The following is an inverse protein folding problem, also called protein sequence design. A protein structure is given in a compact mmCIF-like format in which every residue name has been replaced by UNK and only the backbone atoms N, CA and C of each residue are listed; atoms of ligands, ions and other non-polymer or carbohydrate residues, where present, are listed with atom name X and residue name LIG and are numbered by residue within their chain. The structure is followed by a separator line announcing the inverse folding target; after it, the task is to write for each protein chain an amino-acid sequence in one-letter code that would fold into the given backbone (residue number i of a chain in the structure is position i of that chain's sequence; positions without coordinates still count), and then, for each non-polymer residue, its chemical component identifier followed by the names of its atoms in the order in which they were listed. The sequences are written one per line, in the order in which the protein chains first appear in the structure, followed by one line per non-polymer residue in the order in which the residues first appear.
data_IF_102214497799
#
_entry.id   IF_102214497799
#
_cell.length_a   1.000
_cell.length_b   1.000
_cell.length_c   1.000
_cell.angle_alpha   90.00
_cell.angle_beta   90.00
_cell.angle_gamma   90.00
#
_symmetry.space_group_name_H-M   'P 1'
#
loop_
_entity.id
_entity.type
_entity.pdbx_description
1 polymer ?
#
# COMPACT_ATOMS: atom_id res chain seq x y z
N UNK A 1 40.95 11.78 -0.21
CA UNK A 1 39.78 10.99 -0.81
C UNK A 1 38.51 11.36 -0.07
N UNK A 2 38.64 12.39 1.51
CA UNK A 2 37.57 12.73 2.11
C UNK A 2 37.17 14.46 1.27
N UNK A 3 37.97 14.95 0.85
CA UNK A 3 37.81 16.49 0.53
C UNK A 3 37.47 17.10 -1.42
N UNK A 4 37.21 15.91 -2.01
CA UNK A 4 37.10 16.05 -3.08
C UNK A 4 35.62 15.90 -3.63
N UNK A 5 34.93 14.40 -2.44
CA UNK A 5 33.04 14.44 -2.64
C UNK A 5 32.87 15.82 -2.25
N UNK A 6 33.25 16.78 -1.02
CA UNK A 6 32.76 18.52 -0.60
C UNK A 6 32.87 19.07 -1.66
N UNK A 7 34.04 19.13 -2.48
CA UNK A 7 33.76 20.05 -3.36
C UNK A 7 33.14 19.72 -4.69
N UNK A 8 32.91 18.43 -5.23
CA UNK A 8 31.61 18.68 -5.92
C UNK A 8 29.97 18.84 -5.37
N UNK A 9 29.57 18.42 -4.35
CA UNK A 9 28.41 18.74 -3.56
C UNK A 9 28.75 20.26 -3.83
N UNK A 10 29.62 21.77 -3.46
CA UNK A 10 29.33 22.94 -3.33
C UNK A 10 29.28 23.05 -4.86
N UNK A 11 29.40 22.70 -6.02
CA UNK A 11 29.52 23.15 -7.21
C UNK A 11 28.20 23.09 -7.90
N UNK A 12 27.27 22.44 -7.43
CA UNK A 12 25.95 21.91 -7.95
C UNK A 12 25.47 22.50 -7.49
N UNK A 13 25.17 23.48 -6.13
CA UNK A 13 24.00 24.73 -5.54
C UNK A 13 24.66 26.13 -5.81
N UNK A 14 25.47 26.17 -6.91
CA UNK A 14 25.82 27.87 -7.25
C UNK A 14 24.98 27.96 -8.53
N UNK A 15 24.27 27.56 -9.14
CA UNK A 15 23.63 28.05 -10.45
C UNK A 15 22.24 27.82 -10.37
N UNK A 16 21.38 28.48 -9.71
CA UNK A 16 19.82 28.69 -10.13
C UNK A 16 19.26 29.76 -9.21
N UNK A 17 19.50 31.08 -9.19
CA UNK A 17 18.70 31.63 -8.80
C UNK A 17 18.39 32.86 -10.18
N UNK A 18 17.08 32.16 -10.66
CA UNK A 18 16.31 33.16 -11.73
C UNK A 18 14.80 33.43 -11.48
N UNK A 19 14.29 34.19 -10.81
CA UNK A 19 12.96 34.83 -10.81
C UNK A 19 11.80 33.88 -11.80
N UNK A 20 11.26 32.75 -11.56
CA UNK A 20 10.09 32.22 -11.57
C UNK A 20 8.97 32.47 -11.27
N UNK A 21 7.71 33.44 -11.24
CA UNK A 21 6.52 33.68 -10.35
C UNK A 21 6.04 31.90 -10.26
N UNK A 22 6.15 31.94 -9.01
CA UNK A 22 5.45 30.40 -8.54
C UNK A 22 3.90 30.76 -9.38
N UNK A 23 3.00 30.44 -10.08
CA UNK A 23 2.31 29.82 -10.50
C UNK A 23 1.67 28.77 -9.68
N UNK A 24 1.15 28.67 -8.53
CA UNK A 24 0.53 27.50 -8.00
C UNK A 24 -0.37 26.32 -8.82
N UNK A 25 0.91 25.96 -9.59
CA UNK A 25 -0.35 24.79 -10.28
C UNK A 25 -0.83 23.93 -9.17
N UNK A 26 -1.82 23.69 -8.51
CA UNK A 26 -2.22 23.13 -7.58
C UNK A 26 -1.48 21.73 -8.65
N UNK A 27 -0.99 20.55 -8.03
CA UNK A 27 -0.81 19.23 -8.66
C UNK A 27 -2.07 18.80 -8.38
N UNK A 28 -3.13 18.55 -9.27
CA UNK A 28 -3.69 17.97 -9.32
C UNK A 28 -3.56 16.46 -9.67
N UNK A 29 -3.72 15.85 -8.64
CA UNK A 29 -3.87 14.22 -8.17
C UNK A 29 -3.60 13.66 -9.32
N UNK A 30 -2.94 13.40 -10.28
CA UNK A 30 -3.16 12.33 -11.19
C UNK A 30 -4.27 11.07 -11.17
N UNK A 31 -4.88 11.74 -11.59
CA UNK A 31 -6.06 10.78 -11.86
C UNK A 31 -5.73 9.12 -11.56
N UNK A 32 -5.74 8.49 -10.62
CA UNK A 32 -4.79 6.92 -10.73
C UNK A 32 -6.00 6.19 -11.51
N UNK A 33 -7.26 6.37 -12.05
CA UNK A 33 -8.26 5.38 -12.01
C UNK A 33 -8.49 4.67 -11.27
N UNK A 34 -8.10 5.17 -9.95
CA UNK A 34 -8.31 4.21 -8.83
C UNK A 34 -9.97 4.61 -8.37
N UNK A 35 -10.53 4.80 -8.59
CA UNK A 35 -11.56 6.01 -8.51
C UNK A 35 -12.60 5.84 -9.37
N UNK A 36 -13.77 4.52 -9.33
CA UNK A 36 -15.06 4.18 -10.82
C UNK A 36 -15.54 5.76 -10.84
N UNK A 37 -15.77 6.21 -9.78
CA UNK A 37 -16.87 7.88 -9.50
C UNK A 37 -15.67 9.12 -8.89
N UNK A 38 -16.25 9.66 -9.00
CA UNK A 38 -15.63 11.17 -8.30
C UNK A 38 -15.86 11.40 -6.40
N UNK A 39 -15.06 11.30 -5.82
CA UNK A 39 -15.14 10.98 -3.83
C UNK A 39 -16.14 12.16 -4.24
N UNK A 40 -17.44 12.15 -3.50
CA UNK A 40 -18.21 13.31 -2.66
C UNK A 40 -17.54 14.36 -1.78
N UNK A 41 -17.89 15.20 -2.46
CA UNK A 41 -17.25 16.50 -1.12
C UNK A 41 -17.75 16.15 0.70
N UNK A 42 -18.99 15.67 -0.35
CA UNK A 42 -19.61 15.47 1.91
C UNK A 42 -19.54 13.65 1.42
N UNK A 43 -19.30 13.26 2.32
CA UNK A 43 -19.01 12.14 2.62
C UNK A 43 -19.80 11.06 3.66
N UNK A 44 -20.62 12.00 4.72
CA UNK A 44 -21.77 11.64 5.10
C UNK A 44 -21.98 12.91 6.01
N UNK A 45 -23.28 12.63 6.41
CA UNK A 45 -24.04 13.76 7.55
C UNK A 45 -24.57 13.15 8.77
N UNK A 46 -24.28 13.91 9.73
CA UNK A 46 -24.72 13.33 10.95
C UNK A 46 -25.25 14.32 12.06
N UNK A 47 -26.93 14.13 11.90
CA UNK A 47 -28.01 15.01 12.59
C UNK A 47 -27.83 16.39 12.29
N UNK A 48 -27.34 16.58 10.59
CA UNK A 48 -27.27 17.48 9.94
C UNK A 48 -25.66 18.25 9.87
N UNK A 49 -24.97 17.45 10.70
CA UNK A 49 -23.65 18.15 10.59
C UNK A 49 -22.72 17.11 9.28
N UNK A 50 -22.13 18.13 8.76
CA UNK A 50 -21.83 17.66 7.30
C UNK A 50 -20.44 17.07 7.64
N UNK A 51 -19.42 15.71 7.25
CA UNK A 51 -18.08 15.31 7.21
C UNK A 51 -18.11 15.46 5.68
N UNK A 52 -16.90 15.92 5.28
CA UNK A 52 -16.64 16.41 3.99
C UNK A 52 -15.63 16.08 3.51
N UNK A 53 -14.37 15.59 2.59
CA UNK A 53 -13.39 14.54 1.96
C UNK A 53 -12.07 15.27 2.80
N UNK A 54 -12.38 16.84 3.53
CA UNK A 54 -11.20 17.94 4.19
C UNK A 54 -11.28 17.44 5.58
N UNK A 55 -12.09 16.90 6.15
CA UNK A 55 -12.34 16.00 7.49
C UNK A 55 -11.68 14.48 7.88
N UNK A 56 -11.12 14.30 6.67
CA UNK A 56 -10.16 12.93 6.70
C UNK A 56 -8.95 13.39 6.90
N UNK A 57 -8.55 12.53 7.94
CA UNK A 57 -7.06 12.15 8.82
C UNK A 57 -5.58 12.57 7.34
N UNK A 58 -4.92 12.97 8.15
CA UNK A 58 -3.71 13.47 7.40
C UNK A 58 -3.47 12.07 7.04
N UNK A 59 -3.57 11.15 7.83
CA UNK A 59 -2.89 9.72 7.54
C UNK A 59 -3.59 8.71 6.38
N UNK A 60 -4.71 9.15 6.61
CA UNK A 60 -5.83 8.36 5.54
C UNK A 60 -5.46 9.29 4.13
N UNK A 61 -5.82 10.17 3.74
CA UNK A 61 -4.77 10.97 2.88
C UNK A 61 -3.83 10.48 2.56
N UNK A 62 -2.40 10.54 3.77
CA UNK A 62 -0.90 10.16 2.79
C UNK A 62 -1.31 8.31 2.27
N UNK A 63 -2.09 7.77 3.49
CA UNK A 63 -2.36 6.36 2.58
C UNK A 63 -3.15 5.68 1.12
N UNK A 64 -4.04 6.54 1.13
CA UNK A 64 -4.51 6.71 0.12
C UNK A 64 -3.52 6.95 -1.15
N UNK A 65 -2.67 8.22 -0.83
CA UNK A 65 -1.71 9.05 -1.93
C UNK A 65 -0.60 7.97 -2.29
N UNK A 66 -0.47 7.26 -1.16
CA UNK A 66 0.53 5.78 -1.76
C UNK A 66 0.24 4.77 -2.28
N UNK A 67 -0.98 4.72 -2.26
CA UNK A 67 -1.99 3.31 -2.94
C UNK A 67 -2.05 3.99 -4.39
N UNK A 68 -2.61 5.23 -4.61
CA UNK A 68 -2.36 5.73 -6.11
C UNK A 68 -1.05 5.77 -6.77
N UNK A 69 0.00 6.56 -6.04
CA UNK A 69 1.28 6.16 -6.70
C UNK A 69 1.16 4.75 -6.95
N UNK A 70 1.04 3.87 -6.17
CA UNK A 70 1.73 2.21 -6.99
C UNK A 70 0.70 2.49 -8.06
N UNK A 71 -0.44 2.23 -8.18
CA UNK A 71 -0.72 2.52 -10.00
C UNK A 71 -0.31 2.65 -10.80
N UNK A 72 0.34 3.83 -10.83
CA UNK A 72 0.57 5.31 -11.68
C UNK A 72 1.78 4.68 -12.06
N UNK A 73 2.72 4.06 -11.28
CA UNK A 73 4.08 3.52 -11.13
C UNK A 73 3.87 2.11 -12.16
N UNK A 74 2.91 1.37 -11.82
CA UNK A 74 2.78 -0.26 -12.47
C UNK A 74 2.38 -0.06 -13.62
N UNK A 75 1.64 1.16 -14.01
CA UNK A 75 1.17 1.48 -15.43
C UNK A 75 2.79 1.40 -16.41
N UNK A 76 3.48 2.64 -15.59
CA UNK A 76 4.89 2.82 -16.42
C UNK A 76 5.58 1.56 -16.68
N UNK A 77 5.63 0.58 -15.37
CA UNK A 77 6.27 -0.72 -15.59
C UNK A 77 5.58 -1.69 -16.49
N UNK A 78 4.29 -2.07 -16.41
CA UNK A 78 3.60 -2.83 -17.50
C UNK A 78 3.96 -2.75 -19.16
N UNK A 79 4.07 -1.62 -19.31
CA UNK A 79 4.87 -1.12 -20.52
C UNK A 79 5.79 -2.07 -20.88
N UNK A 80 6.82 -1.88 -20.36
CA UNK A 80 7.89 -2.51 -20.25
C UNK A 80 8.32 -3.99 -20.01
N UNK A 81 7.10 -4.65 -19.28
CA UNK A 81 6.77 -5.69 -18.98
C UNK A 81 6.08 -6.47 -20.23
N UNK A 82 5.29 -5.55 -20.95
CA UNK A 82 4.69 -6.15 -22.32
C UNK A 82 5.70 -6.38 -23.44
N UNK A 83 6.38 -5.04 -23.40
CA UNK A 83 7.35 -5.34 -24.45
C UNK A 83 8.04 -6.24 -24.33
N UNK A 84 8.83 -6.92 -23.01
CA UNK A 84 9.85 -8.06 -22.72
C UNK A 84 9.12 -9.56 -23.03
N UNK A 85 7.67 -9.85 -22.49
CA UNK A 85 7.02 -10.43 -22.94
C UNK A 85 6.53 -10.35 -24.57
N UNK A 86 6.41 -9.57 -25.50
CA UNK A 86 5.97 -9.72 -26.80
C UNK A 86 7.76 -10.70 -27.26
N UNK A 87 8.95 -10.06 -27.06
CA UNK A 87 10.02 -10.20 -27.36
C UNK A 87 10.64 -11.57 -27.08
N UNK A 88 10.28 -12.04 -25.69
CA UNK A 88 10.35 -13.50 -25.10
C UNK A 88 9.47 -14.56 -26.58
N UNK A 89 8.35 -14.08 -26.39
CA UNK A 89 7.05 -15.06 -27.18
C UNK A 89 7.70 -14.95 -28.69
N UNK A 90 8.13 -13.86 -29.49
CA UNK A 90 8.65 -13.57 -30.49
C UNK A 90 9.62 -14.98 -30.63
N UNK A 91 10.73 -14.56 -29.66
CA UNK A 91 12.17 -15.65 -29.66
C UNK A 91 12.33 -17.33 -29.54
N UNK A 92 10.93 -17.67 -28.43
CA UNK A 92 10.31 -18.87 -28.10
C UNK A 92 9.59 -19.26 -29.37
N UNK A 93 8.79 -18.74 -30.31
CA UNK A 93 8.34 -19.31 -31.73
C UNK A 93 9.61 -19.69 -32.36
N UNK A 94 10.82 -18.11 -32.64
CA UNK A 94 11.97 -18.61 -33.31
C UNK A 94 12.52 -20.09 -33.36
N UNK A 95 12.82 -20.05 -31.86
CA UNK A 95 13.09 -21.56 -31.29
C UNK A 95 12.19 -22.48 -31.51
N UNK A 96 11.01 -22.74 -31.77
CA UNK A 96 10.22 -23.79 -31.12
C UNK A 96 10.01 -24.18 -30.42
N UNK A 97 10.35 -23.09 -29.17
CA UNK A 97 10.06 -23.66 -27.67
C UNK A 97 9.12 -23.08 -26.85
N UNK A 98 8.81 -23.13 -25.56
CA UNK A 98 7.74 -22.45 -25.08
C UNK A 98 8.76 -21.08 -24.67
N UNK A 99 8.03 -19.58 -23.80
CA UNK A 99 8.92 -18.86 -23.70
C UNK A 99 9.19 -19.54 -21.55
N UNK A 100 8.74 -20.25 -21.39
CA UNK A 100 9.44 -20.39 -20.40
C UNK A 100 10.34 -21.42 -20.48
N UNK A 101 10.39 -22.23 -21.50
CA UNK A 101 12.12 -22.82 -21.75
C UNK A 101 13.11 -21.83 -22.18
N UNK A 102 13.01 -21.10 -22.62
CA UNK A 102 13.89 -20.17 -22.96
C UNK A 102 14.47 -19.21 -21.86
N UNK A 103 13.43 -18.98 -20.70
CA UNK A 103 14.10 -18.55 -19.42
C UNK A 103 14.40 -19.96 -18.91
N UNK A 104 14.26 -20.71 -18.81
CA UNK A 104 14.62 -22.19 -18.29
C UNK A 104 16.43 -21.99 -18.56
N UNK A 105 16.18 -22.12 -19.81
CA UNK A 105 18.07 -22.34 -20.82
C UNK A 105 18.79 -21.04 -20.51
N UNK A 106 18.31 -19.90 -20.53
CA UNK A 106 19.15 -18.71 -20.83
C UNK A 106 19.23 -17.98 -19.00
N UNK A 107 18.70 -18.46 -18.59
CA UNK A 107 18.36 -17.66 -16.80
C UNK A 107 18.97 -18.82 -16.15
N UNK A 108 17.92 -19.56 -15.78
CA UNK A 108 17.86 -20.71 -14.85
C UNK A 108 18.80 -21.71 -15.03
N UNK A 109 19.05 -22.22 -16.24
CA UNK A 109 20.41 -23.11 -16.34
C UNK A 109 21.90 -22.19 -16.38
N UNK A 110 22.02 -21.25 -16.64
CA UNK A 110 22.93 -20.60 -16.37
C UNK A 110 23.45 -19.42 -15.08
N UNK A 111 22.24 -19.81 -14.39
CA UNK A 111 22.81 -18.76 -12.84
C UNK A 111 23.74 -19.47 -12.28
N UNK A 112 24.61 -19.30 -11.65
CA UNK A 112 25.91 -19.41 -10.60
C UNK A 112 25.02 -19.73 -9.18
N UNK A 113 24.80 -20.92 -8.64
CA UNK A 113 24.70 -21.17 -7.25
C UNK A 113 25.04 -19.88 -6.49
N UNK A 114 24.85 -19.08 -5.42
CA UNK A 114 25.52 -18.20 -4.69
C UNK A 114 26.03 -19.30 -3.45
N UNK A 115 27.57 -19.07 -2.98
CA UNK A 115 28.39 -20.07 -2.18
C UNK A 115 27.92 -19.88 -0.89
N UNK A 116 28.09 -20.46 0.26
CA UNK A 116 28.15 -19.84 1.90
C UNK A 116 28.79 -19.12 2.29
N UNK A 117 30.15 -18.66 1.79
CA UNK A 117 31.16 -17.41 1.96
C UNK A 117 30.40 -16.09 1.56
N UNK A 118 30.09 -15.85 -0.15
CA UNK A 118 28.81 -14.56 0.14
C UNK A 118 27.71 -14.78 0.55
N UNK A 119 26.92 -15.66 1.07
CA UNK A 119 26.26 -15.74 2.24
C UNK A 119 26.24 -15.14 3.27
N UNK A 120 27.19 -15.36 3.78
CA UNK A 120 28.14 -14.81 5.42
C UNK A 120 28.79 -13.83 4.80
N UNK A 121 29.31 -13.15 4.01
CA UNK A 121 29.53 -11.88 3.75
C UNK A 121 28.34 -10.70 3.57
N UNK A 122 27.26 -10.99 3.13
CA UNK A 122 26.11 -10.47 3.03
C UNK A 122 25.24 -10.53 4.31
N UNK A 123 25.23 -11.60 5.36
CA UNK A 123 25.28 -11.32 6.57
C UNK A 123 25.91 -10.36 7.20
N UNK A 124 27.26 -10.57 7.18
CA UNK A 124 27.95 -9.76 8.01
C UNK A 124 27.93 -7.87 7.56
N UNK A 125 27.43 -7.55 6.83
CA UNK A 125 27.27 -6.44 5.64
C UNK A 125 25.90 -5.87 6.17
N UNK A 126 25.23 -6.27 6.21
CA UNK A 126 23.63 -6.34 6.64
C UNK A 126 22.99 -6.93 8.23
N UNK A 127 23.52 -7.27 9.03
CA UNK A 127 24.05 -7.97 9.89
C UNK A 127 22.82 -7.10 11.02
N UNK A 128 22.96 -5.51 11.19
CA UNK A 128 21.42 -4.99 11.70
C UNK A 128 19.89 -5.01 10.98
N UNK A 129 20.10 -5.44 10.07
CA UNK A 129 18.58 -5.91 9.22
C UNK A 129 17.93 -7.49 10.11
N UNK A 130 18.67 -7.84 10.56
CA UNK A 130 18.45 -9.70 10.84
C UNK A 130 18.45 -9.80 12.47
N UNK A 131 17.56 -10.38 12.50
CA UNK A 131 16.82 -10.67 14.12
C UNK A 131 17.62 -11.94 14.58
N UNK A 132 18.23 -12.63 13.42
CA UNK A 132 18.24 -13.88 13.95
C UNK A 132 19.91 -14.41 13.34
N UNK A 133 20.67 -15.16 14.22
CA UNK A 133 21.98 -15.53 13.94
C UNK A 133 21.82 -16.46 12.29
N UNK A 134 23.55 -16.12 11.89
CA UNK A 134 23.90 -16.34 10.28
C UNK A 134 23.37 -17.81 10.15
N UNK A 135 23.55 -18.70 10.93
CA UNK A 135 22.94 -20.38 10.60
C UNK A 135 21.29 -20.31 10.15
N UNK A 136 20.66 -19.79 11.24
CA UNK A 136 19.30 -19.74 10.58
C UNK A 136 18.38 -18.50 9.38
N UNK A 137 19.45 -17.88 9.36
CA UNK A 137 19.25 -16.87 8.04
C UNK A 137 19.96 -17.22 6.90
N UNK A 138 20.88 -17.98 7.07
CA UNK A 138 21.76 -18.29 5.67
C UNK A 138 21.20 -18.99 4.58
N UNK A 139 19.91 -19.52 4.51
CA UNK A 139 19.41 -20.24 3.52
C UNK A 139 18.51 -19.32 2.72
N UNK A 140 17.98 -18.34 3.75
CA UNK A 140 17.24 -17.66 3.27
C UNK A 140 17.82 -16.14 2.06
N UNK A 141 19.16 -16.04 2.89
CA UNK A 141 20.03 -15.10 2.47
C UNK A 141 20.24 -16.03 1.05
N UNK A 142 20.89 -17.09 1.01
CA UNK A 142 21.07 -18.32 -0.15
C UNK A 142 20.04 -17.55 -1.40
N UNK A 143 18.62 -18.05 -0.93
CA UNK A 143 17.72 -18.05 -1.58
C UNK A 143 17.45 -16.59 -2.34
N UNK A 144 18.10 -15.44 -1.75
CA UNK A 144 18.00 -13.87 -1.47
C UNK A 144 18.82 -14.17 -3.00
N UNK A 145 20.21 -14.31 -2.86
CA UNK A 145 21.15 -14.10 -3.33
C UNK A 145 20.82 -14.98 -5.21
N UNK A 146 20.98 -16.16 -4.73
CA UNK A 146 20.18 -16.65 -6.10
C UNK A 146 19.01 -15.62 -7.47
N UNK A 147 18.28 -15.46 -6.34
CA UNK A 147 17.29 -14.88 -6.90
C UNK A 147 17.98 -13.67 -7.77
N UNK A 148 18.32 -12.85 -7.06
CA UNK A 148 19.33 -11.42 -7.58
C UNK A 148 19.78 -11.61 -8.83
N UNK A 149 20.36 -12.61 -8.44
CA UNK A 149 21.43 -13.52 -9.69
C UNK A 149 20.27 -13.71 -10.81
N UNK A 150 19.59 -14.47 -10.88
CA UNK A 150 18.65 -14.52 -11.83
C UNK A 150 17.63 -13.34 -12.69
N UNK A 151 17.21 -12.25 -11.35
CA UNK A 151 17.18 -11.13 -11.95
C UNK A 151 18.01 -10.49 -13.09
N UNK A 152 19.18 -10.34 -12.60
CA UNK A 152 20.19 -9.83 -13.56
C UNK A 152 20.63 -10.50 -14.34
N UNK A 153 20.67 -11.67 -14.76
CA UNK A 153 20.39 -12.29 -15.94
C UNK A 153 19.45 -12.58 -16.83
N UNK A 154 18.16 -12.39 -15.85
CA UNK A 154 16.45 -12.00 -16.85
C UNK A 154 16.80 -10.37 -17.65
N UNK A 155 17.57 -9.37 -17.07
CA UNK A 155 17.55 -7.80 -17.22
C UNK A 155 18.18 -8.23 -18.40
N UNK A 156 19.60 -8.95 -18.56
CA UNK A 156 20.64 -9.04 -19.83
C UNK A 156 20.26 -9.14 -20.69
N UNK A 157 19.13 -10.32 -20.43
CA UNK A 157 18.04 -11.18 -21.56
C UNK A 157 17.50 -9.98 -22.05
N UNK A 158 16.61 -9.41 -21.57
CA UNK A 158 15.64 -8.53 -22.04
C UNK A 158 16.42 -7.47 -22.57
N UNK A 159 17.33 -7.08 -22.28
CA UNK A 159 18.06 -6.36 -22.87
C UNK A 159 18.88 -6.54 -24.10
N UNK A 160 19.47 -7.91 -24.59
CA UNK A 160 20.05 -8.40 -25.71
C UNK A 160 18.63 -8.51 -26.76
N UNK A 161 17.50 -9.17 -26.37
CA UNK A 161 16.48 -9.11 -26.80
C UNK A 161 15.82 -8.00 -27.32
N UNK A 162 15.59 -6.45 -26.93
CA UNK A 162 15.49 -5.45 -27.07
C UNK A 162 16.89 -4.41 -28.13
N UNK A 163 17.92 -5.13 -27.86
CA UNK A 163 19.04 -4.36 -29.06
C UNK A 163 19.02 -5.37 -30.38
N UNK A 164 17.96 -6.52 -30.33
CA UNK A 164 17.90 -7.42 -31.30
C UNK A 164 16.43 -7.16 -32.20
N UNK A 165 15.44 -6.52 -31.79
CA UNK A 165 14.04 -6.10 -32.27
C UNK A 165 13.80 -4.65 -32.64
N UNK A 166 12.79 -4.49 -32.90
CA UNK A 166 12.53 -2.90 -33.44
C UNK A 166 11.69 -2.43 -32.50
N UNK A 167 12.09 -2.04 -31.26
CA UNK A 167 11.21 -1.47 -30.29
C UNK A 167 11.19 -0.17 -30.58
N UNK A 168 9.91 0.61 -30.41
CA UNK A 168 9.70 1.61 -30.66
C UNK A 168 8.64 2.31 -29.26
N UNK A 169 9.12 2.54 -28.51
CA UNK A 169 8.14 3.17 -27.01
C UNK A 169 8.00 4.55 -28.05
N UNK A 170 6.20 5.02 -27.62
CA UNK A 170 6.24 6.79 -28.42
C UNK A 170 5.44 7.08 -26.97
N UNK A 171 4.86 6.51 -26.09
CA UNK A 171 4.99 7.36 -24.38
C UNK A 171 4.67 6.48 -23.54
N UNK A 172 5.33 7.03 -22.69
CA UNK A 172 4.85 6.07 -21.40
C UNK A 172 3.44 6.52 -20.48
N UNK A 173 2.52 5.07 -20.00
CA UNK A 173 1.39 5.79 -19.16
C UNK A 173 1.88 5.91 -18.18
N UNK A 174 0.86 6.83 -17.68
CA UNK A 174 0.98 7.69 -16.28
C UNK A 174 -0.74 8.16 -15.66
N UNK A 175 -1.69 8.22 -16.90
CA UNK A 175 -2.85 8.06 -16.18
C UNK A 175 -3.75 6.90 -17.48
N UNK A 176 -5.02 6.69 -16.56
CA UNK A 176 -5.84 6.05 -17.22
C UNK A 176 -6.38 6.73 -18.69
N UNK A 177 -6.69 5.85 -19.57
CA UNK A 177 -7.25 6.07 -20.51
C UNK A 177 -8.65 6.70 -20.41
N UNK A 178 -9.23 7.89 -21.45
CA UNK A 178 -9.88 8.90 -20.85
C UNK A 178 -11.00 8.15 -21.47
N UNK A 179 -11.10 7.51 -22.20
CA UNK A 179 -12.40 6.78 -22.98
C UNK A 179 -11.85 5.67 -24.32
N UNK A 180 -12.68 5.27 -25.54
CA UNK A 180 -12.38 4.19 -26.04
C UNK A 180 -11.51 4.51 -26.63
N UNK A 181 -11.41 6.09 -27.12
CA UNK A 181 -10.32 6.56 -28.43
C UNK A 181 -9.31 6.33 -27.80
N UNK A 182 -9.32 6.49 -26.41
CA UNK A 182 -7.18 6.98 -25.88
C UNK A 182 -7.50 5.56 -25.27
N UNK A 183 -7.93 4.23 -25.28
CA UNK A 183 -7.75 3.09 -25.00
C UNK A 183 -6.73 2.49 -26.17
N UNK A 184 -7.76 3.11 -27.60
CA UNK A 184 -6.78 2.52 -29.09
C UNK A 184 -5.25 3.35 -29.18
N UNK A 185 -5.24 4.23 -28.31
CA UNK A 185 -3.84 4.79 -28.36
C UNK A 185 -2.66 3.67 -28.49
N UNK A 186 -1.66 3.67 -28.87
CA UNK A 186 -0.31 3.11 -29.11
C UNK A 186 0.58 3.85 -28.48
N UNK A 187 0.84 3.01 -27.86
CA UNK A 187 2.34 3.51 -26.46
C UNK A 187 3.51 3.22 -27.03
N UNK A 188 3.37 1.85 -27.57
CA UNK A 188 4.79 1.26 -27.55
C UNK A 188 4.65 0.33 -29.39
N UNK A 189 5.11 0.05 -30.16
CA UNK A 189 5.68 -1.10 -31.32
C UNK A 189 6.63 -1.95 -30.61
N UNK A 190 6.50 -3.42 -31.18
CA UNK A 190 7.53 -4.37 -30.77
C UNK A 190 7.39 -4.93 -32.43
N UNK A 191 8.67 -4.71 -33.35
CA UNK A 191 8.33 -4.99 -34.60
C UNK A 191 6.89 -4.89 -35.07
N UNK A 192 6.01 -5.36 -35.81
CA UNK A 192 4.50 -5.42 -36.40
C UNK A 192 3.73 -5.57 -35.54
N UNK A 193 3.79 -5.55 -34.11
CA UNK A 193 2.87 -5.41 -33.04
C UNK A 193 3.20 -4.34 -32.02
N UNK A 194 1.35 -3.85 -32.43
CA UNK A 194 1.51 -2.50 -30.68
C UNK A 194 0.83 -2.80 -29.98
N UNK A 195 1.00 -2.27 -28.74
CA UNK A 195 0.96 -2.13 -27.26
C UNK A 195 0.00 -0.94 -27.37
N UNK A 196 -1.44 -1.14 -26.97
CA UNK A 196 -2.01 0.05 -26.61
C UNK A 196 -2.55 0.30 -25.28
N UNK A 197 -2.97 1.55 -24.90
CA UNK A 197 -3.38 2.43 -23.57
C UNK A 197 -4.19 1.23 -23.15
N UNK A 198 -5.28 0.28 -23.97
CA UNK A 198 -6.37 -0.14 -23.14
C UNK A 198 -5.52 -1.67 -23.02
N UNK A 199 -4.27 -2.17 -23.30
CA UNK A 199 -3.70 -3.37 -23.04
C UNK A 199 -3.33 -3.65 -22.01
N UNK A 200 -2.70 -2.19 -21.77
CA UNK A 200 -1.87 -1.69 -20.20
C UNK A 200 -3.09 -2.06 -18.93
N UNK A 201 -3.94 -1.39 -19.32
CA UNK A 201 -5.46 -0.88 -18.51
C UNK A 201 -6.04 -2.65 -18.20
N UNK A 202 -5.96 -3.33 -18.86
CA UNK A 202 -6.72 -4.70 -19.36
C UNK A 202 -5.99 -5.86 -17.99
N UNK A 203 -4.51 -5.93 -18.00
CA UNK A 203 -3.29 -6.27 -17.40
C UNK A 203 -3.40 -5.82 -15.83
N UNK A 204 -3.21 -4.77 -15.51
CA UNK A 204 -3.56 -4.06 -14.49
C UNK A 204 -4.93 -3.86 -13.48
N UNK A 205 -6.15 -4.50 -14.20
CA UNK A 205 -7.07 -4.94 -13.91
C UNK A 205 -7.43 -4.72 -12.37
N UNK A 206 -6.80 -5.78 -12.42
CA UNK A 206 -6.93 -6.96 -10.65
C UNK A 206 -5.90 -6.28 -9.77
N UNK A 207 -4.85 -5.41 -10.02
CA UNK A 207 -4.04 -4.31 -9.08
C UNK A 207 -5.07 -3.24 -9.05
N UNK A 208 -5.58 -2.41 -9.46
CA UNK A 208 -6.71 -1.38 -9.96
C UNK A 208 -7.73 -1.59 -8.80
N UNK A 209 -8.53 -2.75 -9.40
CA UNK A 209 -9.39 -3.42 -7.91
C UNK A 209 -9.32 -3.25 -6.39
N UNK A 210 -8.21 -4.06 -6.24
CA UNK A 210 -7.68 -4.17 -5.14
C UNK A 210 -7.30 -2.92 -4.25
N UNK A 211 -6.56 -1.85 -5.52
CA UNK A 211 -6.18 -0.83 -4.80
C UNK A 211 -7.64 0.25 -4.65
N UNK A 212 -8.66 0.31 -5.28
CA UNK A 212 -10.07 0.39 -5.09
C UNK A 212 -10.39 0.41 -3.57
N UNK A 213 -10.62 -1.10 -3.55
CA UNK A 213 -11.51 -2.31 -2.41
C UNK A 213 -10.19 -1.46 -0.84
N UNK A 214 -8.88 -0.86 -1.05
CA UNK A 214 -8.50 -1.04 -0.14
C UNK A 214 -8.33 0.77 0.12
N UNK A 215 -8.21 1.48 -1.11
CA UNK A 215 -8.87 3.02 -0.27
C UNK A 215 -10.16 3.28 -0.30
N UNK A 216 -11.20 2.57 -0.53
CA UNK A 216 -12.19 2.63 -0.39
C UNK A 216 -12.52 2.10 1.85
N UNK A 217 -11.85 1.25 2.24
CA UNK A 217 -11.81 0.92 3.24
C UNK A 217 -11.04 1.73 4.23
N UNK A 218 -10.00 2.23 3.77
CA UNK A 218 -9.35 3.30 4.66
C UNK A 218 -10.37 4.36 4.87
N UNK A 219 -10.83 5.02 3.66
CA UNK A 219 -11.80 6.01 4.21
C UNK A 219 -12.92 5.89 4.94
N UNK A 220 -13.57 4.43 4.62
CA UNK A 220 -14.54 4.56 5.39
C UNK A 220 -14.15 4.20 6.63
N UNK A 221 -13.25 3.84 7.40
CA UNK A 221 -12.62 3.83 8.75
C UNK A 221 -12.60 4.99 9.10
N UNK A 222 -12.11 5.66 8.77
CA UNK A 222 -11.92 6.92 9.11
C UNK A 222 -12.89 7.53 8.63
N UNK A 223 -13.96 7.94 7.96
CA UNK A 223 -15.65 8.43 8.26
C UNK A 223 -16.37 7.92 9.44
N UNK A 224 -16.11 6.29 9.92
CA UNK A 224 -16.94 5.97 10.58
C UNK A 224 -16.09 6.72 11.95
N UNK A 225 -15.08 6.59 12.34
CA UNK A 225 -14.58 7.26 13.63
C UNK A 225 -14.87 9.00 13.47
N UNK A 226 -15.03 9.74 12.28
CA UNK A 226 -15.92 10.84 12.46
C UNK A 226 -16.77 11.01 13.00
N UNK A 227 -17.53 10.22 12.90
CA UNK A 227 -18.81 9.77 12.65
C UNK A 227 -19.20 10.22 14.48
N UNK A 228 -18.49 9.15 14.86
CA UNK A 228 -18.40 8.63 16.14
C UNK A 228 -18.07 9.76 17.21
N UNK A 229 -17.01 10.67 16.88
CA UNK A 229 -16.39 11.54 17.12
C UNK A 229 -17.86 12.91 17.18
N UNK A 230 -18.36 13.04 16.21
CA UNK A 230 -19.00 14.10 15.79
C UNK A 230 -20.27 13.63 16.75
N UNK A 231 -20.70 12.43 17.07
CA UNK A 231 -21.88 11.93 18.26
C UNK A 231 -21.64 12.28 19.21
N UNK A 232 -20.39 11.39 19.67
CA UNK A 232 -19.88 12.02 20.82
C UNK A 232 -19.82 13.29 21.01
N UNK A 233 -19.54 14.38 20.80
CA UNK A 233 -19.37 15.61 20.63
C UNK A 233 -20.49 16.31 20.78
N UNK A 234 -21.66 16.00 20.00
CA UNK A 234 -23.21 16.36 20.37
C UNK A 234 -23.54 16.28 21.27
N UNK A 235 -23.41 14.82 22.14
CA UNK A 235 -23.75 14.36 23.00
C UNK A 235 -23.35 14.93 24.29
N UNK A 236 -22.08 15.27 24.54
CA UNK A 236 -20.94 16.13 25.47
C UNK A 236 -21.90 17.81 25.61
N UNK A 237 -21.73 18.20 24.05
CA UNK A 237 -22.42 19.57 24.45
C UNK A 237 -24.27 19.75 24.57
N UNK A 238 -24.37 18.60 24.30
CA UNK A 238 -26.13 18.35 24.88
C UNK A 238 -26.54 18.78 26.48
N UNK A 239 -24.98 17.64 27.12
CA UNK A 239 -25.52 17.61 28.40
C UNK A 239 -24.21 18.85 29.27
N UNK A 240 -23.66 19.62 28.44
CA UNK A 240 -23.02 20.85 28.68
C UNK A 240 -21.57 20.37 29.81
N UNK A 241 -21.25 19.49 29.17
CA UNK A 241 -19.92 18.54 29.25
C UNK A 241 -18.75 18.26 28.71
N UNK A 242 -18.01 18.12 28.53
CA UNK A 242 -16.45 17.49 27.45
C UNK A 242 -16.56 16.54 26.93
N UNK A 243 -16.14 15.75 25.99
CA UNK A 243 -16.34 14.74 25.71
C UNK A 243 -15.53 13.60 26.41
N UNK A 244 -14.67 13.84 26.84
CA UNK A 244 -13.82 13.52 27.76
C UNK A 244 -14.52 13.18 29.25
N UNK A 245 -15.38 14.56 29.99
CA UNK A 245 -15.90 13.87 31.19
C UNK A 245 -17.70 13.01 30.95
N UNK A 246 -18.08 13.24 29.42
CA UNK A 246 -19.32 12.37 28.94
C UNK A 246 -18.63 10.78 29.19
N UNK A 247 -17.27 10.24 28.13
CA UNK A 247 -17.33 9.01 28.65
C UNK A 247 -16.46 8.70 30.39
N UNK A 248 -15.64 9.38 30.70
CA UNK A 248 -15.54 9.07 32.06
C UNK A 248 -16.86 8.79 32.66
N UNK A 249 -18.09 9.64 32.32
CA UNK A 249 -18.96 9.22 33.32
C UNK A 249 -20.17 7.84 32.80
N UNK A 250 -20.16 7.91 31.39
CA UNK A 250 -21.33 7.32 30.65
C UNK A 250 -20.59 5.49 30.19
N UNK A 251 -19.08 5.59 30.79
CA UNK A 251 -18.65 4.36 29.75
C UNK A 251 -17.97 3.74 31.33
N UNK A 252 -16.18 4.93 31.19
CA UNK A 252 -15.04 4.14 32.25
C UNK A 252 -15.99 4.06 33.81
N UNK A 253 -16.51 4.78 33.93
CA UNK A 253 -17.73 5.04 35.38
C UNK A 253 -18.66 3.89 35.54
N UNK A 254 -18.98 3.26 34.17
CA UNK A 254 -19.99 1.93 34.23
C UNK A 254 -19.19 0.95 34.37
N UNK A 255 -17.94 0.62 33.77
CA UNK A 255 -17.21 -0.35 33.30
C UNK A 255 -16.46 -1.62 34.65
N UNK A 256 -17.22 -2.33 34.86
CA UNK A 256 -16.47 -3.64 35.93
C UNK A 256 -15.50 -3.41 35.86
N UNK A 257 -14.26 -3.24 36.85
CA UNK A 257 -13.23 -3.74 37.20
C UNK A 257 -12.94 -5.18 36.79
N UNK A 258 -11.84 -5.37 36.00
CA UNK A 258 -11.30 -7.31 35.63
C UNK A 258 -11.01 -7.46 37.13
N UNK A 259 -11.90 -8.61 37.09
CA UNK A 259 -11.32 -9.73 37.94
C UNK A 259 -10.35 -10.54 38.11
N UNK A 260 -9.35 -10.82 39.11
CA UNK A 260 -8.37 -12.14 38.99
C UNK A 260 -8.88 -13.12 37.92
N UNK A 261 -9.86 -13.60 37.97
CA UNK A 261 -10.82 -14.62 37.45
C UNK A 261 -10.68 -14.39 35.60
N UNK A 262 -10.78 -12.91 35.32
CA UNK A 262 -11.13 -13.01 33.96
C UNK A 262 -9.40 -12.41 33.56
N UNK A 263 -8.83 -12.08 34.38
CA UNK A 263 -7.32 -11.83 34.00
C UNK A 263 -7.18 -13.35 33.91
N UNK A 264 -7.06 -13.86 34.70
CA UNK A 264 -6.06 -15.40 34.71
C UNK A 264 -7.14 -16.70 33.25
N UNK A 265 -8.00 -16.23 33.02
CA UNK A 265 -9.10 -16.65 31.64
C UNK A 265 -8.61 -15.99 30.82
N UNK A 266 -7.79 -14.72 30.66
CA UNK A 266 -7.26 -14.26 29.66
C UNK A 266 -5.99 -14.86 28.96
N UNK A 267 -4.83 -14.84 30.56
CA UNK A 267 -3.92 -15.42 30.26
C UNK A 267 -3.82 -16.44 29.85
N UNK A 268 -4.86 -17.64 30.12
CA UNK A 268 -4.87 -19.38 29.83
C UNK A 268 -5.21 -19.47 28.15
N UNK A 269 -5.73 -18.26 27.62
CA UNK A 269 -5.81 -18.44 26.10
C UNK A 269 -4.87 -17.84 25.39
N UNK A 270 -4.01 -16.95 26.21
CA UNK A 270 -2.91 -15.98 25.42
C UNK A 270 -1.57 -16.60 25.74
N UNK A 271 -1.32 -17.78 26.50
CA UNK A 271 -0.45 -18.17 27.08
C UNK A 271 0.63 -18.13 26.42
N UNK A 272 0.51 -18.91 24.98
CA UNK A 272 1.86 -18.98 23.32
C UNK A 272 2.26 -17.52 23.41
N UNK A 273 1.58 -16.37 23.86
CA UNK A 273 2.13 -14.97 23.03
C UNK A 273 2.32 -14.41 24.35
N UNK A 274 2.47 -14.51 25.27
CA UNK A 274 2.43 -13.48 26.80
C UNK A 274 3.80 -14.75 27.02
N UNK A 275 4.76 -14.23 27.45
CA UNK A 275 6.11 -14.44 28.25
C UNK A 275 6.19 -13.87 29.30
N UNK A 276 6.49 -15.37 30.47
CA UNK A 276 6.13 -14.70 31.91
C UNK A 276 5.13 -15.81 32.76
N UNK A 277 5.56 -16.28 33.78
CA UNK A 277 4.29 -17.02 34.56
C UNK A 277 3.04 -16.04 34.75
N UNK A 278 1.93 -16.08 34.88
CA UNK A 278 0.67 -15.39 35.25
C UNK A 278 0.70 -14.20 36.91
N UNK A 279 1.33 -14.88 37.55
CA UNK A 279 1.74 -13.86 39.09
C UNK A 279 2.75 -12.81 38.69
N UNK A 280 3.52 -12.70 37.54
CA UNK A 280 4.65 -11.84 37.27
C UNK A 280 3.95 -11.28 35.95
N UNK A 281 2.98 -11.44 35.38
CA UNK A 281 2.23 -10.64 34.30
C UNK A 281 0.67 -10.09 34.82
N UNK A 282 0.35 -10.96 35.42
CA UNK A 282 -1.20 -10.01 36.00
C UNK A 282 -1.59 -8.67 35.72
N UNK A 283 -0.53 -7.61 36.97
CA UNK A 283 -1.18 -6.35 36.57
C UNK A 283 -0.88 -5.91 35.19
N UNK A 284 -0.28 -5.87 34.02
CA UNK A 284 -0.11 -5.80 32.79
C UNK A 284 -0.84 -6.76 31.99
N UNK A 285 -2.00 -8.32 32.60
CA UNK A 285 -3.06 -8.31 31.85
C UNK A 285 -4.64 -7.73 32.33
N UNK A 286 -4.16 -7.56 33.94
CA UNK A 286 -5.39 -6.99 34.26
C UNK A 286 -5.81 -5.57 33.67
N UNK A 287 -4.46 -5.22 33.33
CA UNK A 287 -4.56 -3.61 32.78
C UNK A 287 -5.12 -3.40 31.34
N UNK A 288 -4.57 -3.99 30.38
CA UNK A 288 -5.02 -4.54 29.24
C UNK A 288 -6.04 -5.55 28.97
N UNK A 289 -6.91 -6.11 29.91
CA UNK A 289 -8.38 -6.61 29.60
C UNK A 289 -9.15 -5.41 30.18
N UNK A 290 -8.66 -4.51 31.58
CA UNK A 290 -9.81 -2.83 31.67
C UNK A 290 -9.67 -2.21 30.34
N UNK A 291 -8.86 -2.01 29.95
CA UNK A 291 -8.83 -1.24 28.77
C UNK A 291 -9.61 -1.78 27.53
N UNK A 292 -9.33 -3.19 27.51
CA UNK A 292 -10.28 -3.67 26.53
C UNK A 292 -12.21 -3.63 26.82
N UNK A 293 -12.10 -4.26 28.00
CA UNK A 293 -13.60 -3.75 28.37
C UNK A 293 -14.07 -2.21 28.25
N UNK A 294 -12.97 -1.13 29.14
CA UNK A 294 -13.68 0.10 28.08
C UNK A 294 -13.30 0.70 26.59
N UNK A 295 -12.95 0.15 26.51
CA UNK A 295 -12.75 0.26 24.58
C UNK A 295 -14.42 -0.19 23.77
N UNK A 296 -14.89 -1.34 24.06
CA UNK A 296 -16.28 -2.29 24.02
C UNK A 296 -17.13 -1.44 24.46
N UNK A 297 -17.01 -1.13 25.80
CA UNK A 297 -17.92 -0.45 26.31
C UNK A 297 -18.42 1.26 25.27
N UNK A 298 -17.27 1.59 25.14
CA UNK A 298 -16.92 3.17 24.34
C UNK A 298 -17.46 3.18 22.98
N UNK A 299 -17.27 1.44 22.50
CA UNK A 299 -18.02 1.74 20.99
C UNK A 299 -19.41 1.04 21.13
N UNK A 300 -19.71 0.62 21.94
CA UNK A 300 -21.35 0.33 22.21
C UNK A 300 -22.20 1.70 22.82
N UNK A 301 -21.48 2.27 23.53
CA UNK A 301 -22.20 3.79 23.68
C UNK A 301 -22.21 4.52 22.80
N UNK A 302 -21.08 4.50 21.51
CA UNK A 302 -20.96 5.16 20.38
C UNK A 302 -22.33 4.46 19.07
N UNK A 303 -22.07 3.32 19.43
CA UNK A 303 -23.46 2.56 18.53
C UNK A 303 -24.54 3.28 19.15
N UNK A 304 -25.10 2.85 20.59
CA UNK A 304 -25.97 3.77 21.17
C UNK A 304 -26.55 4.86 20.70
N UNK A 305 -25.45 5.85 20.65
CA UNK A 305 -25.65 7.51 19.79
C UNK A 305 -26.37 7.06 18.55
N UNK A 306 -25.39 6.22 17.54
CA UNK A 306 -25.85 6.07 16.58
C UNK A 306 -27.03 5.73 16.21
N UNK A 307 -27.73 4.67 16.82
CA UNK A 307 -28.97 4.08 16.50
C UNK A 307 -30.38 5.36 17.09
N UNK A 308 -30.08 6.46 17.61
CA UNK A 308 -30.47 7.58 17.35
C UNK A 308 -30.62 8.34 17.21
N UNK A 309 -29.30 8.41 16.37
CA UNK A 309 -28.74 9.75 15.48
C UNK A 309 -29.53 9.59 13.69
N UNK A 310 -29.70 10.87 13.49
CA UNK A 310 -30.35 10.85 11.59
C UNK A 310 -28.51 10.73 11.16
N UNK A 311 -28.60 9.62 10.33
CA UNK A 311 -27.43 9.56 9.23
C UNK A 311 -27.18 9.27 8.20
N UNK A 312 -26.67 10.03 7.33
CA UNK A 312 -26.72 9.41 5.92
C UNK A 312 -24.74 9.56 5.15
N UNK A 313 -24.93 8.55 4.44
CA UNK A 313 -23.58 8.04 4.22
C UNK A 313 -23.95 7.79 2.42
N UNK A 314 -22.49 8.65 2.33
CA UNK A 314 -22.52 9.01 0.85
C UNK A 314 -21.29 8.38 0.18
N UNK A 315 -20.37 7.80 0.71
CA UNK A 315 -19.46 7.17 0.56
C UNK A 315 -20.07 5.80 0.05
N UNK A 316 -19.54 5.63 -1.02
CA UNK A 316 -19.87 4.48 -2.01
C UNK A 316 -19.16 3.26 -1.99
N UNK A 317 -19.14 2.02 -1.88
CA UNK A 317 -18.22 0.73 -1.98
C UNK A 317 -17.64 0.81 -3.93
N UNK A 318 -16.81 0.50 -4.34
CA UNK A 318 -16.50 0.04 -5.28
C UNK A 318 -17.31 -1.02 -6.21
N UNK A 319 -17.63 -0.68 -7.77
CA UNK A 319 -18.30 -1.98 -8.00
C UNK A 319 -17.18 -2.83 -8.11
N UNK A 320 -17.89 -4.35 -7.71
CA UNK A 320 -17.50 -5.50 -8.07
C UNK A 320 -16.37 -6.02 -9.07
N UNK A 321 -15.15 -6.15 -9.67
CA UNK A 321 -15.09 -6.44 -10.70
C UNK A 321 -16.31 -7.32 -11.22
N UNK A 322 -16.66 -7.67 -12.85
CA UNK A 322 -17.30 -8.51 -13.32
C UNK A 322 -16.60 -10.35 -13.33
N UNK A 323 -17.56 -10.88 -12.83
CA UNK A 323 -17.18 -12.41 -12.77
C UNK A 323 -16.39 -12.89 -13.66
N UNK A 324 -15.37 -13.50 -13.77
CA UNK A 324 -14.78 -14.01 -15.30
C UNK A 324 -15.84 -15.26 -15.32
#
# INVERSE_FOLDING_TARGET
MKDEESVMKKILIGLFVLFGMFSSVAAQASDCGCEDKPLPEILGVVNGVKITKADLSPETRARVEQLQRQVVDARARELDVQIDTMLLEAEAKKRGVSPSQVIKDEVIARVQAPTEAEAQAFYDKNKASFHAGFKDEKKHILEFLNYQRQAELARKLSERFRAAAQVKVIAKPTAPPAGDADRARVLASVNDKQITAGDIETSLRPLIAKVQEQVYALRKQDLELKINDTLLSQEAQKKGVTTRALLDTEVVGRVARVTDAEAQAFYDRNKDRISGEFEQVKPQVVQYVQEQKERDATIAFAEQLRRAATLQINLTAPEAPPAR
#
